data_IF_899055518635
#
_entry.id   IF_899055518635
#
_cell.length_a   1.000
_cell.length_b   1.000
_cell.length_c   1.000
_cell.angle_alpha   90.00
_cell.angle_beta   90.00
_cell.angle_gamma   90.00
#
_symmetry.space_group_name_H-M   'P 1'
#
loop_
_entity.id
_entity.type
_entity.pdbx_description
1 polymer ?
#
# COMPACT_ATOMS: atom_id res chain seq x y z
N UNK A 1 -0.57 5.09 -7.95
CA UNK A 1 -1.55 5.31 -6.84
C UNK A 1 -2.03 5.60 -5.98
N UNK A 2 -1.77 4.80 -5.20
CA UNK A 2 -2.29 5.91 -3.69
C UNK A 2 -1.68 7.05 -3.31
N UNK A 3 -0.52 7.09 -3.38
CA UNK A 3 0.44 8.41 -3.38
C UNK A 3 -0.49 9.52 -4.37
N UNK A 4 -0.30 9.19 -5.50
CA UNK A 4 -1.35 10.08 -6.75
C UNK A 4 -2.69 10.79 -5.61
N UNK A 5 -3.60 9.89 -5.32
CA UNK A 5 -4.81 10.06 -4.83
C UNK A 5 -4.12 11.17 -3.24
N UNK A 6 -3.08 10.74 -2.55
CA UNK A 6 -3.11 11.37 -1.42
C UNK A 6 -2.21 12.50 -1.72
N UNK A 7 -1.57 12.70 -2.36
CA UNK A 7 -0.78 13.91 -2.89
C UNK A 7 -2.36 14.44 -3.27
N UNK A 8 -3.07 14.78 -4.23
CA UNK A 8 -3.96 15.40 -4.22
C UNK A 8 -4.91 15.92 -3.58
N UNK A 9 -5.40 15.01 -2.49
CA UNK A 9 -6.01 15.54 -1.33
C UNK A 9 -5.38 16.27 -0.18
N UNK A 10 -4.07 16.43 -0.38
CA UNK A 10 -3.55 17.03 0.66
C UNK A 10 -2.62 18.70 -0.62
N UNK A 11 -3.16 18.67 -1.43
CA UNK A 11 -2.54 19.58 -2.39
C UNK A 11 -1.46 20.13 -3.08
N UNK A 12 -0.54 18.86 -2.85
CA UNK A 12 0.69 18.39 -3.09
C UNK A 12 0.79 17.94 -4.78
N UNK A 13 1.81 18.98 -5.32
CA UNK A 13 2.01 18.87 -6.54
C UNK A 13 3.14 17.32 -6.78
N UNK A 14 3.30 16.92 -8.16
CA UNK A 14 4.65 16.27 -8.16
C UNK A 14 6.20 16.84 -8.75
N UNK A 15 6.29 18.07 -8.00
CA UNK A 15 7.47 18.88 -7.32
C UNK A 15 7.23 18.53 -6.02
N UNK A 16 6.66 18.23 -5.10
CA UNK A 16 6.82 18.54 -3.64
C UNK A 16 5.94 19.67 -3.27
N UNK A 17 5.60 20.89 -3.95
CA UNK A 17 5.27 22.04 -3.23
C UNK A 17 3.51 21.83 -2.99
N UNK A 18 3.62 22.43 -2.16
CA UNK A 18 1.86 22.47 -1.30
C UNK A 18 1.43 23.58 -2.60
N UNK A 19 0.45 23.50 -2.46
CA UNK A 19 -0.56 24.38 -3.52
C UNK A 19 -2.18 24.10 -3.25
N UNK A 20 -2.42 23.55 -2.16
CA UNK A 20 -3.84 23.55 -1.48
C UNK A 20 -3.98 24.85 -1.05
N UNK A 21 -5.23 24.56 -0.34
CA UNK A 21 -6.39 26.41 -0.30
C UNK A 21 -6.63 26.11 1.12
N UNK A 22 -6.39 24.86 2.04
CA UNK A 22 -6.90 24.55 3.11
C UNK A 22 -6.04 24.07 4.18
N UNK A 23 -6.09 24.60 5.24
CA UNK A 23 -4.94 24.20 6.52
C UNK A 23 -5.15 22.90 7.11
N UNK A 24 -6.10 22.18 6.78
CA UNK A 24 -7.10 20.93 7.39
C UNK A 24 -5.85 20.28 6.51
N UNK A 25 -5.77 20.71 5.34
CA UNK A 25 -4.77 19.60 4.43
C UNK A 25 -2.99 19.57 5.11
N UNK A 26 -2.54 20.32 5.67
CA UNK A 26 -1.21 20.35 6.63
C UNK A 26 -1.07 20.22 7.60
N UNK A 27 -2.18 20.19 8.37
CA UNK A 27 -2.12 19.84 9.95
C UNK A 27 -1.47 18.38 10.19
N UNK A 28 -2.09 17.33 9.24
CA UNK A 28 -1.34 15.91 9.89
C UNK A 28 -0.89 16.04 8.35
N UNK A 29 0.08 16.21 7.68
CA UNK A 29 0.62 16.06 6.19
C UNK A 29 1.98 15.07 6.76
N UNK A 30 2.34 15.87 7.60
CA UNK A 30 3.62 14.99 8.07
C UNK A 30 3.80 13.52 8.72
N UNK A 31 2.18 12.80 8.50
CA UNK A 31 2.13 11.26 8.79
C UNK A 31 2.74 10.17 7.31
N UNK A 32 2.67 11.11 6.60
CA UNK A 32 2.97 10.40 5.08
C UNK A 32 3.79 11.04 4.40
N UNK A 33 4.21 12.59 4.46
CA UNK A 33 5.05 12.81 4.16
C UNK A 33 6.26 13.52 5.12
N UNK A 34 7.59 14.28 4.48
CA UNK A 34 8.46 14.19 5.18
C UNK A 34 9.06 15.68 4.47
N UNK A 35 9.10 17.02 5.38
CA UNK A 35 9.23 18.13 5.22
C UNK A 35 10.70 18.32 5.14
N UNK A 36 10.60 18.25 3.55
CA UNK A 36 12.57 18.79 3.00
C UNK A 36 12.71 19.86 3.10
N UNK A 37 13.55 20.79 3.18
CA UNK A 37 14.62 21.75 2.71
C UNK A 37 13.63 22.25 1.64
N UNK A 38 13.29 23.73 1.52
CA UNK A 38 12.51 24.14 0.53
C UNK A 38 11.07 24.30 0.64
N UNK A 39 9.82 23.78 2.02
CA UNK A 39 9.22 23.05 1.85
C UNK A 39 8.49 21.97 0.32
N UNK A 40 9.06 21.66 0.32
CA UNK A 40 8.88 20.30 -0.26
C UNK A 40 8.53 19.08 0.64
N UNK A 41 7.15 18.86 0.18
CA UNK A 41 6.89 17.25 0.80
C UNK A 41 7.12 16.38 0.23
N UNK A 42 8.07 15.29 1.20
CA UNK A 42 8.03 13.84 0.26
C UNK A 42 7.63 12.98 1.07
N UNK A 43 7.19 11.72 0.35
CA UNK A 43 6.63 10.79 0.39
C UNK A 43 7.18 10.10 1.48
N UNK A 44 6.80 9.49 2.87
CA UNK A 44 7.20 8.20 3.59
C UNK A 44 7.22 7.29 3.06
N UNK A 45 8.06 6.85 1.60
CA UNK A 45 7.88 5.22 0.91
C UNK A 45 9.25 4.69 1.17
N UNK A 46 8.97 3.48 1.01
CA UNK A 46 10.33 2.30 0.46
C UNK A 46 9.81 1.94 -1.00
N UNK A 47 10.46 1.62 -1.91
CA UNK A 47 9.75 0.81 -3.13
C UNK A 47 11.00 0.11 -2.88
N UNK A 48 10.45 -1.81 -3.41
CA UNK A 48 11.46 -2.36 -3.50
C UNK A 48 10.89 -3.36 -4.44
N UNK A 49 11.58 -4.04 -5.14
CA UNK A 49 11.62 -5.07 -6.10
C UNK A 49 12.67 -5.70 -6.51
N UNK A 50 12.31 -7.05 -6.72
CA UNK A 50 13.71 -8.00 -6.97
C UNK A 50 13.74 -7.90 -8.85
N UNK A 51 13.05 -6.91 -9.14
CA UNK A 51 12.87 -6.67 -10.89
C UNK A 51 13.52 -5.42 -10.93
N UNK A 52 14.19 -4.32 -12.09
CA UNK A 52 14.68 -3.29 -12.37
C UNK A 52 13.62 -2.44 -12.67
N UNK A 53 12.65 -3.26 -13.90
CA UNK A 53 12.09 -2.98 -14.70
C UNK A 53 10.57 -2.08 -14.19
N UNK A 54 10.07 -2.44 -12.71
CA UNK A 54 9.08 -1.51 -12.14
C UNK A 54 9.39 -0.13 -11.63
N UNK A 55 10.97 -0.16 -11.67
CA UNK A 55 11.24 1.29 -11.05
C UNK A 55 11.15 2.25 -12.23
N UNK A 56 11.73 2.00 -13.62
CA UNK A 56 11.74 2.34 -14.37
C UNK A 56 9.81 3.42 -14.61
N UNK A 57 9.07 2.46 -14.53
CA UNK A 57 7.69 2.52 -15.13
C UNK A 57 6.73 3.59 -13.87
N UNK A 58 7.96 3.71 -12.52
CA UNK A 58 7.16 4.73 -11.32
C UNK A 58 7.79 5.78 -11.58
N UNK A 59 9.23 5.65 -12.10
CA UNK A 59 9.85 7.05 -12.22
C UNK A 59 9.27 7.91 -13.30
N UNK A 60 8.45 6.96 -14.40
CA UNK A 60 7.97 7.66 -15.64
C UNK A 60 6.32 7.96 -15.25
N UNK A 61 6.37 7.80 -14.11
CA UNK A 61 4.97 8.08 -13.75
C UNK A 61 4.51 9.51 -13.31
N UNK A 62 3.31 10.46 -13.50
CA UNK A 62 3.05 11.28 -13.32
C UNK A 62 3.80 12.19 -11.96
N UNK A 63 3.99 11.20 -10.94
CA UNK A 63 3.97 11.46 -9.68
C UNK A 63 5.95 10.69 -9.16
N UNK A 64 6.27 10.30 -10.15
CA UNK A 64 7.40 9.68 -9.97
C UNK A 64 8.82 10.51 -9.27
N UNK A 65 8.61 11.79 -9.45
CA UNK A 65 10.01 12.75 -9.16
C UNK A 65 9.79 13.15 -8.10
N UNK A 66 8.62 12.67 -7.22
CA UNK A 66 7.96 13.08 -5.68
C UNK A 66 8.87 11.93 -4.72
N UNK A 67 9.56 10.56 -5.15
CA UNK A 67 10.20 10.32 -4.62
C UNK A 67 11.73 9.70 -3.96
N UNK A 68 11.81 9.77 -3.21
CA UNK A 68 13.65 9.98 -3.15
C UNK A 68 14.33 8.99 -3.60
N UNK A 69 15.23 9.21 -4.57
CA UNK A 69 16.19 8.30 -4.94
C UNK A 69 16.60 6.96 -4.28
N UNK A 70 17.23 7.63 -3.13
CA UNK A 70 17.52 6.71 -2.18
C UNK A 70 16.66 5.56 -1.37
N UNK A 71 15.08 5.42 -2.19
CA UNK A 71 14.39 5.14 -1.18
C UNK A 71 14.13 3.63 -2.38
N UNK A 72 14.74 3.61 -3.18
CA UNK A 72 13.98 3.26 -4.26
C UNK A 72 15.69 1.63 -4.05
N UNK A 73 15.06 0.40 -3.63
CA UNK A 73 15.90 -0.86 -3.82
C UNK A 73 15.28 -1.82 -4.52
N UNK A 74 16.47 -1.91 -5.40
CA UNK A 74 15.92 -3.26 -6.19
C UNK A 74 17.19 -4.60 -6.27
N UNK A 75 16.80 -5.62 -6.76
CA UNK A 75 17.20 -6.73 -7.33
C UNK A 75 17.84 -6.82 -8.79
N UNK A 76 18.56 -7.74 -9.14
CA UNK A 76 19.21 -8.21 -10.75
C UNK A 76 18.21 -9.18 -10.94
N UNK A 77 17.67 -10.10 -10.20
CA UNK A 77 16.81 -11.63 -10.55
C UNK A 77 15.64 -11.11 -9.79
N UNK A 78 14.42 -11.33 -10.61
CA UNK A 78 13.73 -11.57 -10.25
C UNK A 78 12.98 -13.17 -9.93
N UNK A 79 11.74 -13.19 -8.77
CA UNK A 79 11.43 -14.34 -8.04
C UNK A 79 10.41 -15.37 -8.59
N UNK A 80 10.21 -14.51 -10.69
CA UNK A 80 9.72 -15.57 -11.52
C UNK A 80 8.14 -16.22 -10.84
N UNK A 81 7.42 -15.90 -10.12
CA UNK A 81 6.51 -15.91 -9.31
C UNK A 81 6.57 -17.49 -8.60
N UNK A 82 7.77 -17.36 -8.08
CA UNK A 82 8.38 -18.82 -6.74
C UNK A 82 8.06 -17.85 -5.49
N UNK A 83 7.47 -18.17 -4.59
CA UNK A 83 7.49 -17.74 -3.00
C UNK A 83 8.51 -17.88 -2.87
N UNK A 84 9.52 -19.33 -2.70
CA UNK A 84 10.26 -19.77 -2.26
C UNK A 84 12.23 -19.16 -2.52
N UNK A 85 11.58 -18.52 -3.89
CA UNK A 85 12.92 -18.04 -4.46
C UNK A 85 12.44 -16.25 -3.82
N UNK A 86 11.58 -15.52 -3.58
CA UNK A 86 11.23 -14.68 -2.45
C UNK A 86 11.98 -14.73 -1.45
N UNK A 87 11.77 -15.85 -0.65
CA UNK A 87 11.59 -15.95 0.73
C UNK A 87 12.63 -16.47 1.40
N UNK A 88 13.86 -17.28 0.53
CA UNK A 88 15.05 -17.70 1.13
C UNK A 88 15.86 -17.66 -0.03
N UNK A 89 15.88 -17.21 -1.14
CA UNK A 89 17.36 -16.93 -1.82
C UNK A 89 17.63 -15.25 -2.34
N UNK A 90 16.58 -15.20 -3.18
CA UNK A 90 16.98 -13.41 -3.81
C UNK A 90 16.34 -12.55 -2.93
N UNK A 91 15.03 -12.45 -2.63
CA UNK A 91 14.60 -11.92 -1.44
C UNK A 91 15.39 -11.71 -0.09
N UNK A 92 15.91 -12.72 0.34
CA UNK A 92 17.28 -12.92 1.72
C UNK A 92 18.40 -11.96 0.84
N UNK A 93 18.91 -11.97 -0.08
CA UNK A 93 19.93 -11.22 -0.41
C UNK A 93 20.06 -9.68 -0.40
N UNK A 94 18.89 -9.25 -1.06
CA UNK A 94 18.63 -7.84 -1.04
C UNK A 94 17.25 -7.45 0.13
N UNK A 95 17.14 -8.02 1.45
CA UNK A 95 16.42 -7.72 2.09
C UNK A 95 16.90 -6.58 3.36
N UNK A 96 18.43 -6.95 3.62
CA UNK A 96 19.20 -6.14 4.51
C UNK A 96 19.39 -4.67 3.81
N UNK A 97 19.63 -4.48 2.70
CA UNK A 97 19.68 -3.16 1.95
C UNK A 97 18.55 -2.73 2.21
N UNK A 98 17.10 -3.28 2.10
CA UNK A 98 15.36 -2.68 2.13
C UNK A 98 15.13 -2.67 3.78
N UNK A 99 15.91 -3.52 4.78
CA UNK A 99 16.00 -3.00 5.75
C UNK A 99 16.43 -1.58 6.80
N UNK A 100 17.57 -1.18 5.86
CA UNK A 100 18.72 -0.46 6.36
C UNK A 100 17.99 1.24 5.91
N UNK A 101 17.66 1.26 4.60
CA UNK A 101 16.37 2.19 3.81
C UNK A 101 15.29 2.38 5.01
N UNK A 102 14.39 1.39 5.87
CA UNK A 102 13.01 1.45 6.62
C UNK A 102 13.85 1.98 7.63
N UNK A 103 15.01 1.72 8.00
CA UNK A 103 15.93 1.73 9.85
C UNK A 103 16.18 3.74 9.54
N UNK A 104 16.56 4.18 8.31
CA UNK A 104 16.50 5.47 8.21
C UNK A 104 15.35 6.39 7.83
N UNK A 105 14.29 5.63 7.50
CA UNK A 105 13.05 6.30 7.36
C UNK A 105 12.78 6.46 8.86
N UNK A 106 12.68 5.31 9.85
CA UNK A 106 11.90 5.17 10.74
C UNK A 106 12.95 6.22 11.92
N UNK A 107 14.24 6.63 11.72
CA UNK A 107 14.73 6.87 12.55
C UNK A 107 14.59 8.66 12.29
N UNK A 108 14.08 8.95 11.37
CA UNK A 108 13.32 10.50 10.83
C UNK A 108 12.16 10.84 11.27
N UNK A 109 11.48 9.45 11.70
CA UNK A 109 10.02 9.95 12.85
C UNK A 109 9.96 10.26 14.26
N UNK A 110 9.54 11.50 14.28
CA UNK A 110 9.44 11.90 16.00
C UNK A 110 8.98 10.55 16.48
N UNK A 111 7.72 9.70 16.56
CA UNK A 111 6.92 8.93 16.71
C UNK A 111 6.45 7.94 15.57
N UNK A 112 6.89 6.85 15.35
CA UNK A 112 6.55 6.11 14.37
C UNK A 112 5.39 5.19 15.13
N UNK A 113 3.88 5.50 13.76
CA UNK A 113 2.66 4.92 14.64
C UNK A 113 3.10 3.36 14.59
N UNK A 114 3.41 3.07 13.00
CA UNK A 114 3.76 1.49 12.18
C UNK A 114 3.92 1.28 10.93
N UNK A 115 4.04 0.18 10.14
CA UNK A 115 4.25 0.42 9.08
C UNK A 115 2.81 -0.35 8.08
N UNK A 116 2.75 0.37 6.90
CA UNK A 116 1.84 0.17 6.05
C UNK A 116 2.57 -0.61 4.51
N UNK A 117 1.97 -2.25 4.42
CA UNK A 117 3.10 -2.70 3.72
C UNK A 117 1.79 -3.09 2.40
N UNK A 118 2.24 -2.70 1.47
CA UNK A 118 0.65 -3.17 -0.35
C UNK A 118 2.03 -4.01 -0.93
N UNK A 119 1.80 -5.46 -1.13
CA UNK A 119 1.99 -6.37 -1.76
C UNK A 119 0.77 -7.40 -2.43
N UNK A 120 1.30 -8.16 -3.30
CA UNK A 120 0.87 -9.08 -3.68
C UNK A 120 0.73 -10.63 -3.24
N UNK A 121 -0.43 -11.38 -2.84
CA UNK A 121 -0.06 -13.00 -2.12
C UNK A 121 0.32 -13.71 -3.62
N UNK A 122 -0.22 -13.57 -4.27
CA UNK A 122 -0.50 -14.80 -5.97
C UNK A 122 1.48 -14.38 -6.48
N UNK A 123 1.96 -13.31 -6.55
CA UNK A 123 3.38 -13.38 -7.14
C UNK A 123 4.54 -13.95 -5.87
N UNK A 124 5.70 -13.43 -6.80
CA UNK A 124 6.67 -14.50 -5.93
C UNK A 124 7.73 -13.65 -5.06
N UNK A 125 7.72 -12.31 -5.62
CA UNK A 125 8.20 -10.79 -5.15
C UNK A 125 7.86 -10.70 -3.60
N UNK A 126 6.50 -9.85 -4.09
CA UNK A 126 5.40 -9.39 -2.79
C UNK A 126 4.84 -10.49 -2.15
N UNK A 127 4.89 -11.89 -2.18
CA UNK A 127 4.32 -12.72 -1.39
C UNK A 127 5.55 -12.88 -0.59
N UNK A 128 6.32 -13.33 -1.31
CA UNK A 128 7.47 -14.39 -0.37
C UNK A 128 8.79 -13.15 0.42
N UNK A 129 9.24 -12.23 -0.52
CA UNK A 129 10.14 -11.50 0.07
C UNK A 129 9.11 -10.13 1.28
N UNK A 130 8.26 -10.32 0.78
CA UNK A 130 7.38 -9.13 1.52
C UNK A 130 7.05 -10.34 2.68
N UNK A 131 6.46 -11.11 2.95
CA UNK A 131 6.34 -11.90 4.45
C UNK A 131 7.78 -11.75 4.83
N UNK A 132 8.72 -12.19 4.37
CA UNK A 132 9.94 -11.98 4.81
C UNK A 132 10.47 -10.58 5.92
N UNK A 133 10.06 -9.57 4.94
CA UNK A 133 10.42 -8.15 5.27
C UNK A 133 9.58 -7.68 6.55
N UNK A 134 7.83 -8.60 6.71
CA UNK A 134 7.22 -8.28 8.07
C UNK A 134 7.44 -9.09 9.07
N UNK A 135 8.01 -10.25 8.74
CA UNK A 135 8.63 -10.56 10.14
C UNK A 135 10.09 -9.86 10.83
N UNK A 136 10.78 -9.91 9.85
CA UNK A 136 11.95 -8.75 10.30
C UNK A 136 11.88 -7.11 11.00
N UNK A 137 11.03 -6.91 9.97
CA UNK A 137 10.61 -5.51 10.79
C UNK A 137 9.84 -6.26 12.05
N UNK A 138 8.90 -7.08 12.09
CA UNK A 138 8.51 -7.30 13.41
C UNK A 138 9.28 -8.08 14.58
N UNK A 139 10.88 -8.35 14.46
CA UNK A 139 11.65 -8.75 15.18
C UNK A 139 12.21 -7.22 15.76
N UNK A 140 12.47 -6.53 14.68
CA UNK A 140 12.80 -4.99 15.07
C UNK A 140 12.32 -4.11 15.98
N UNK A 141 11.10 -4.26 15.62
CA UNK A 141 9.97 -3.15 15.94
C UNK A 141 8.59 -3.91 16.39
N UNK A 142 8.62 -4.59 17.36
CA UNK A 142 7.03 -5.39 18.16
C UNK A 142 6.43 -4.47 18.34
N UNK A 143 6.65 -3.59 18.91
CA UNK A 143 5.96 -2.65 19.65
C UNK A 143 4.63 -1.39 18.88
N UNK A 144 5.02 -1.87 17.27
CA UNK A 144 4.87 -1.38 16.43
C UNK A 144 3.23 -1.66 15.53
N UNK A 145 2.91 -1.35 15.03
CA UNK A 145 1.26 -1.68 14.38
C UNK A 145 1.81 -2.00 12.71
N UNK A 146 1.84 -3.32 12.53
CA UNK A 146 1.95 -3.66 11.03
C UNK A 146 0.69 -4.14 10.39
N UNK A 147 0.76 -3.03 9.41
CA UNK A 147 -0.77 -2.89 8.74
C UNK A 147 -0.57 -3.74 7.29
N UNK A 148 -0.81 -4.84 6.53
CA UNK A 148 -0.35 -4.80 4.74
C UNK A 148 -2.22 -4.95 4.60
N UNK A 149 -1.70 -4.51 3.03
CA UNK A 149 -2.91 -4.19 1.91
C UNK A 149 -2.49 -5.43 0.90
N UNK A 150 -2.90 -7.02 1.23
CA UNK A 150 -2.45 -7.76 0.92
C UNK A 150 -3.34 -8.18 -0.40
N UNK A 151 -3.25 -8.00 -1.56
CA UNK A 151 -4.11 -8.44 -3.05
C UNK A 151 -4.50 -10.17 -2.88
N UNK A 152 -5.11 -10.30 -2.82
CA UNK A 152 -5.65 -12.10 -3.23
C UNK A 152 -5.29 -12.17 -4.66
N UNK A 153 -5.23 -13.52 -5.23
CA UNK A 153 -5.25 -14.09 -6.49
C UNK A 153 -6.34 -14.21 -6.62
N UNK A 154 -7.06 -13.72 -8.09
CA UNK A 154 -8.32 -13.89 -8.78
C UNK A 154 -8.15 -14.60 -9.76
N UNK A 155 -8.75 -16.13 -10.67
CA UNK A 155 -8.33 -16.53 -11.88
C UNK A 155 -8.66 -16.20 -12.83
N UNK A 156 -9.88 -14.63 -12.77
CA UNK A 156 -10.77 -14.04 -13.63
C UNK A 156 -9.34 -12.95 -14.24
N UNK A 157 -8.15 -12.71 -13.23
CA UNK A 157 -7.22 -11.69 -13.35
C UNK A 157 -6.04 -12.44 -13.79
N UNK A 158 -5.29 -13.14 -12.82
CA UNK A 158 -4.44 -13.86 -14.12
C UNK A 158 -4.28 -15.27 -14.38
N UNK A 159 -3.54 -15.81 -14.98
CA UNK A 159 -3.39 -17.24 -15.59
C UNK A 159 -2.40 -17.78 -14.80
N UNK A 160 -2.02 -17.70 -13.60
CA UNK A 160 -0.83 -18.28 -12.78
C UNK A 160 -1.14 -19.50 -11.66
N UNK A 161 -1.12 -20.41 -12.29
CA UNK A 161 -1.33 -21.95 -11.83
C UNK A 161 -0.56 -21.95 -10.20
N UNK A 162 0.55 -21.22 -10.17
CA UNK A 162 0.73 -21.22 -8.82
C UNK A 162 0.81 -20.38 -7.52
N UNK A 163 -0.45 -19.56 -8.13
CA UNK A 163 -0.60 -18.38 -7.35
C UNK A 163 -1.03 -19.38 -5.60
N UNK A 164 -2.06 -19.93 -6.07
CA UNK A 164 -2.87 -20.79 -4.87
C UNK A 164 -1.88 -20.97 -3.94
N UNK A 165 -0.45 -21.64 -4.67
CA UNK A 165 0.15 -21.88 -3.32
C UNK A 165 1.42 -20.66 -2.64
N UNK A 166 1.60 -19.57 -3.48
CA UNK A 166 2.15 -18.58 -2.77
C UNK A 166 1.24 -17.44 -1.53
N UNK A 167 0.41 -17.55 -2.09
CA UNK A 167 -1.09 -17.10 -1.54
C UNK A 167 -1.08 -17.85 0.02
N UNK A 168 -0.90 -19.26 -0.19
CA UNK A 168 -1.48 -20.05 1.50
C UNK A 168 0.10 -20.13 1.86
N UNK A 169 0.94 -19.75 1.17
CA UNK A 169 2.60 -19.95 1.92
C UNK A 169 2.38 -18.38 2.42
N UNK A 170 2.53 -17.01 1.90
CA UNK A 170 2.23 -15.70 2.60
C UNK A 170 1.35 -15.88 3.73
N UNK A 171 -0.07 -16.51 3.27
CA UNK A 171 -1.21 -16.04 4.73
C UNK A 171 -0.59 -16.69 5.85
N UNK A 172 0.13 -17.77 5.85
CA UNK A 172 0.71 -18.79 7.02
C UNK A 172 1.35 -17.62 7.85
N UNK A 173 2.29 -16.71 7.26
CA UNK A 173 3.11 -15.50 7.76
C UNK A 173 2.62 -14.45 8.48
N UNK A 174 1.20 -14.23 7.68
CA UNK A 174 0.51 -12.99 8.04
C UNK A 174 -0.15 -13.29 9.10
N UNK A 175 -0.79 -14.37 9.15
CA UNK A 175 -1.61 -14.70 10.55
C UNK A 175 -0.91 -14.94 11.94
N UNK A 176 0.39 -14.56 11.74
CA UNK A 176 0.78 -14.56 12.72
C UNK A 176 1.94 -13.06 13.18
N UNK A 177 2.26 -12.32 12.03
CA UNK A 177 3.42 -11.25 11.90
C UNK A 177 2.70 -9.72 11.57
N UNK A 178 1.32 -9.92 11.39
CA UNK A 178 0.50 -8.57 10.82
C UNK A 178 -0.44 -8.56 11.83
N UNK A 179 -0.60 -7.69 12.05
CA UNK A 179 -1.38 -6.69 13.13
C UNK A 179 -2.78 -6.63 12.47
N UNK A 180 -2.75 -6.07 11.60
CA UNK A 180 -4.10 -5.47 10.61
C UNK A 180 -3.76 -6.42 9.07
N UNK A 181 -4.84 -6.70 8.11
CA UNK A 181 -4.73 -7.35 7.20
C UNK A 181 -5.77 -6.74 6.36
N UNK A 182 -5.39 -5.90 5.39
CA UNK A 182 -6.55 -5.41 4.29
C UNK A 182 -6.75 -6.07 3.55
N UNK A 183 -7.67 -7.15 3.38
CA UNK A 183 -7.58 -8.31 2.22
C UNK A 183 -8.16 -7.65 0.65
N UNK A 184 -7.90 -7.33 -0.36
CA UNK A 184 -7.93 -6.78 -1.45
C UNK A 184 -8.24 -8.32 -2.27
N UNK A 185 -9.72 -8.47 -2.84
CA UNK A 185 -9.93 -9.58 -3.81
C UNK A 185 -10.15 -9.06 -5.14
N UNK A 186 -8.93 -9.14 -5.87
CA UNK A 186 -8.81 -8.87 -7.21
C UNK A 186 -10.22 -8.93 -8.03
N UNK A 187 -10.92 -10.32 -7.73
CA UNK A 187 -12.18 -10.41 -8.55
C UNK A 187 -13.39 -9.31 -8.38
N UNK A 188 -13.28 -9.32 -6.79
CA UNK A 188 -14.21 -7.73 -6.73
C UNK A 188 -14.35 -6.68 -7.29
N UNK A 189 -13.09 -5.82 -7.15
CA UNK A 189 -12.77 -4.25 -8.17
C UNK A 189 -13.28 -4.92 -9.75
N UNK A 190 -12.92 -6.01 -10.30
CA UNK A 190 -13.21 -6.51 -11.30
C UNK A 190 -14.71 -6.54 -11.91
N UNK A 191 -15.03 -7.41 -11.23
CA UNK A 191 -16.67 -7.21 -11.20
C UNK A 191 -17.34 -6.02 -11.14
N UNK A 192 -16.59 -5.25 -9.77
CA UNK A 192 -17.64 -3.71 -9.97
C UNK A 192 -16.89 -3.04 -10.78
N UNK A 193 -16.41 -2.82 -11.99
CA UNK A 193 -15.84 -2.33 -12.54
C UNK A 193 -16.49 -2.62 -13.91
N UNK A 194 -16.61 -3.92 -14.22
CA UNK A 194 -17.64 -4.74 -15.08
C UNK A 194 -19.11 -4.41 -15.16
N UNK A 195 -19.55 -4.51 -13.87
CA UNK A 195 -21.00 -4.71 -13.79
C UNK A 195 -21.72 -3.59 -13.45
N UNK A 196 -20.54 -2.57 -12.08
CA UNK A 196 -21.68 -1.37 -11.91
C UNK A 196 -21.30 0.07 -12.78
N UNK A 197 -19.68 0.11 -13.00
CA UNK A 197 -19.05 1.19 -13.94
C UNK A 197 -19.48 1.31 -15.37
N UNK A 198 -20.07 -0.31 -15.73
CA UNK A 198 -19.98 -0.38 -16.81
C UNK A 198 -18.92 -0.56 -18.18
N UNK A 199 -17.80 -0.50 -17.67
CA UNK A 199 -16.47 -0.89 -18.58
C UNK A 199 -16.44 -2.17 -19.05
N UNK A 200 -16.18 -2.00 -20.33
CA UNK A 200 -16.49 -3.65 -21.23
C UNK A 200 -14.84 -4.12 -20.97
N UNK A 201 -13.93 -3.49 -20.98
CA UNK A 201 -12.92 -3.92 -20.61
C UNK A 201 -11.96 -3.36 -19.44
N UNK A 202 -12.06 -3.82 -18.36
CA UNK A 202 -11.31 -3.16 -17.25
C UNK A 202 -9.67 -3.28 -17.29
N UNK A 203 -9.12 -1.95 -17.17
CA UNK A 203 -7.58 -2.38 -16.89
C UNK A 203 -6.88 -2.22 -15.55
N UNK A 204 -6.35 -2.69 -15.14
CA UNK A 204 -5.44 -2.49 -13.98
C UNK A 204 -5.35 -1.37 -13.76
N UNK A 205 -5.20 -0.13 -14.22
CA UNK A 205 -5.04 1.28 -13.80
C UNK A 205 -6.72 1.01 -13.44
N UNK A 206 -7.77 1.35 -13.75
CA UNK A 206 -8.91 1.34 -13.18
C UNK A 206 -9.05 0.14 -11.57
N UNK A 207 -8.99 -0.63 -11.86
CA UNK A 207 -8.49 -1.46 -10.36
C UNK A 207 -7.83 -0.77 -9.47
N UNK A 208 -6.47 -0.67 -9.98
CA UNK A 208 -5.39 0.35 -8.82
C UNK A 208 -6.08 1.50 -8.42
N UNK A 209 -7.47 2.31 -9.10
CA UNK A 209 -7.64 3.56 -8.40
C UNK A 209 -9.20 3.21 -7.59
N UNK A 210 -9.99 1.74 -7.75
CA UNK A 210 -10.57 1.61 -6.78
C UNK A 210 -9.82 0.91 -5.75
N UNK A 211 -8.74 0.60 -5.27
CA UNK A 211 -8.12 -0.01 -4.61
C UNK A 211 -7.40 1.53 -3.94
N UNK A 212 -7.04 2.47 -4.56
CA UNK A 212 -6.51 3.73 -4.29
C UNK A 212 -7.63 4.48 -3.60
N UNK A 213 -8.77 4.25 -3.82
CA UNK A 213 -9.72 5.21 -2.87
C UNK A 213 -10.22 3.88 -1.77
N UNK A 214 -10.26 3.20 -1.84
CA UNK A 214 -10.29 2.70 -0.81
C UNK A 214 -9.21 2.26 0.45
N UNK A 215 -7.84 2.69 0.29
CA UNK A 215 -7.31 2.97 1.10
C UNK A 215 -7.10 4.32 1.19
N UNK A 216 -7.70 5.16 0.32
CA UNK A 216 -7.62 6.89 0.84
C UNK A 216 -8.31 6.89 2.23
N UNK A 217 -9.48 6.21 1.90
CA UNK A 217 -10.81 6.03 2.75
C UNK A 217 -10.12 5.68 4.18
N UNK A 218 -9.66 4.27 4.28
CA UNK A 218 -9.28 3.33 5.58
C UNK A 218 -8.06 4.41 6.27
N UNK A 219 -7.22 5.46 5.45
CA UNK A 219 -6.19 6.28 5.97
C UNK A 219 -6.47 7.36 6.08
N UNK A 220 -8.18 7.91 5.72
CA UNK A 220 -8.75 9.02 6.30
C UNK A 220 -8.17 9.67 7.62
N UNK A 221 -8.72 8.87 8.41
CA UNK A 221 -8.57 8.99 9.75
C UNK A 221 -7.28 9.58 10.46
N UNK A 222 -6.03 8.98 9.83
CA UNK A 222 -4.84 9.19 10.14
C UNK A 222 -4.65 10.47 9.59
N UNK A 223 -4.91 10.83 8.38
CA UNK A 223 -4.20 11.88 7.08
C UNK A 223 -5.06 13.08 7.76
N UNK A 224 -6.23 13.45 8.54
CA UNK A 224 -6.99 14.48 8.78
C UNK A 224 -7.38 14.39 10.34
N UNK A 225 -7.34 15.66 10.68
CA UNK A 225 -7.88 15.82 12.29
C UNK A 225 -9.29 15.01 12.16
N UNK A 226 -9.37 14.31 12.93
CA UNK A 226 -10.57 13.33 13.76
C UNK A 226 -10.78 13.09 15.01
N UNK A 227 -11.68 12.62 15.48
CA UNK A 227 -11.98 12.51 16.74
C UNK A 227 -12.05 10.26 16.74
N UNK A 228 -12.52 9.52 16.14
CA UNK A 228 -12.46 8.56 15.74
C UNK A 228 -11.31 8.24 15.49
N UNK A 229 -10.66 6.84 15.80
CA UNK A 229 -9.82 6.06 14.93
C UNK A 229 -8.34 6.58 13.98
N UNK A 230 -8.00 7.93 14.80
CA UNK A 230 -6.90 8.56 14.86
C UNK A 230 -5.63 8.15 14.89
N UNK A 231 -5.75 6.33 15.52
CA UNK A 231 -4.30 5.47 15.44
C UNK A 231 -4.73 4.36 15.05
N UNK A 232 -3.36 3.88 14.15
CA UNK A 232 -3.53 2.75 13.31
C UNK A 232 -3.68 1.72 15.02
N UNK A 233 -3.30 1.97 16.31
CA UNK A 233 -3.45 1.51 17.08
C UNK A 233 -4.87 1.42 17.69
N UNK A 234 -5.67 1.91 17.89
CA UNK A 234 -6.97 2.36 18.11
C UNK A 234 -8.10 1.94 16.94
N UNK A 235 -7.74 1.52 15.58
CA UNK A 235 -8.58 0.93 14.77
C UNK A 235 -8.03 -0.79 14.84
N UNK A 236 -6.66 -1.46 15.44
CA UNK A 236 -6.58 -2.71 15.95
C UNK A 236 -7.69 -2.77 16.78
N UNK A 237 -7.61 -2.13 18.23
CA UNK A 237 -8.22 -2.57 19.42
C UNK A 237 -9.76 -2.94 19.01
N UNK A 238 -10.49 -2.00 18.16
CA UNK A 238 -11.83 -1.22 18.20
C UNK A 238 -12.25 -2.71 16.81
N UNK A 239 -11.58 -3.31 16.39
CA UNK A 239 -11.67 -4.13 15.00
C UNK A 239 -11.65 -5.44 15.35
N UNK A 240 -10.48 -5.84 16.40
CA UNK A 240 -9.74 -7.39 15.96
C UNK A 240 -9.98 -7.62 17.81
N UNK A 241 -11.25 -8.54 17.89
CA UNK A 241 -11.42 -9.00 18.92
C UNK A 241 -10.54 -10.06 19.29
N UNK A 242 -10.11 -10.53 18.43
CA UNK A 242 -9.02 -11.64 18.74
C UNK A 242 -7.58 -12.14 17.83
N UNK A 243 -6.46 -11.56 18.20
CA UNK A 243 -5.55 -11.83 17.43
C UNK A 243 -4.99 -11.84 15.90
N UNK A 244 -5.70 -13.28 15.63
CA UNK A 244 -6.01 -14.21 14.46
C UNK A 244 -7.04 -13.74 13.62
N UNK A 245 -7.81 -13.33 14.06
CA UNK A 245 -9.04 -12.79 13.19
C UNK A 245 -8.71 -11.29 12.71
N UNK A 246 -7.55 -10.94 12.20
CA UNK A 246 -7.16 -9.76 11.74
C UNK A 246 -7.00 -9.24 10.73
N UNK A 247 -8.08 -10.26 9.92
CA UNK A 247 -8.77 -10.15 8.14
C UNK A 247 -9.66 -9.39 7.47
N UNK A 248 -9.54 -8.19 7.36
CA UNK A 248 -10.80 -6.69 7.11
C UNK A 248 -11.05 -7.25 5.93
N UNK A 249 -12.52 -7.40 5.48
CA UNK A 249 -13.07 -7.15 4.13
C UNK A 249 -13.04 -5.96 3.82
N UNK A 250 -12.69 -5.09 2.78
CA UNK A 250 -12.74 -3.84 2.85
C UNK A 250 -13.73 -3.17 1.66
N UNK A 251 -14.51 -2.03 2.23
CA UNK A 251 -15.85 -1.87 0.82
C UNK A 251 -15.84 -0.18 0.92
N UNK A 252 -16.19 0.35 -0.54
CA UNK A 252 -16.23 2.05 -0.07
C UNK A 252 -17.49 2.39 -0.96
N UNK A 253 -18.43 3.26 -0.63
CA UNK A 253 -19.27 3.95 -1.60
C UNK A 253 -19.59 4.94 -1.40
N UNK A 254 -19.65 5.88 -2.63
CA UNK A 254 -20.97 5.34 -2.89
C UNK A 254 -19.52 5.06 -4.52
N UNK A 255 -19.64 4.06 -5.56
CA UNK A 255 -19.34 3.47 -6.70
C UNK A 255 -20.14 3.90 -7.85
N UNK A 256 -19.23 5.15 -8.05
CA UNK A 256 -20.28 5.57 -9.46
C UNK A 256 -20.06 5.71 -11.03
N UNK A 257 -20.11 5.50 -11.46
CA UNK A 257 -19.78 4.89 -13.04
C UNK A 257 -19.93 6.63 -13.51
N UNK A 258 -18.82 6.80 -14.59
CA UNK A 258 -18.53 8.06 -15.28
C UNK A 258 -19.95 8.37 -16.07
N UNK A 259 -21.34 7.77 -16.51
CA UNK A 259 -21.75 7.99 -16.96
C UNK A 259 -23.30 8.69 -15.56
N UNK A 260 -23.07 8.14 -14.68
CA UNK A 260 -23.64 8.61 -13.26
C UNK A 260 -23.43 10.33 -12.93
N UNK A 261 -22.26 10.27 -13.30
CA UNK A 261 -21.41 11.77 -12.84
C UNK A 261 -23.14 13.00 -12.46
N UNK A 262 -23.84 12.79 -13.95
CA UNK A 262 -25.02 13.78 -13.55
C UNK A 262 -25.88 14.03 -12.38
N UNK A 263 -25.57 12.51 -11.43
CA UNK A 263 -26.65 12.46 -10.80
C UNK A 263 -26.04 12.50 -9.21
N UNK A 264 -25.01 13.04 -9.02
CA UNK A 264 -23.98 13.95 -7.75
C UNK A 264 -24.99 14.59 -7.38
N UNK A 265 -26.13 14.65 -6.74
CA UNK A 265 -27.09 15.54 -6.13
C UNK A 265 -26.19 16.37 -5.53
N UNK A 266 -26.29 17.92 -5.59
CA UNK A 266 -25.90 19.19 -5.01
C UNK A 266 -25.90 19.01 -3.62
N UNK A 267 -25.44 18.07 -2.69
CA UNK A 267 -25.64 18.54 -1.23
C UNK A 267 -24.10 18.68 -0.81
#
# INVERSE_FOLDING_TARGET
>A
KFWEVISDEHGVDPTGTYHGDSDLQLERINVYFNEATGGRYVPRAVLFDLEPGTMDSVRAGPFGQLFRPDNFVFGQAGAGNNWAKGHYTEGAELIDSVLDVVRKEAESCDCLQGFQFTHSLGGGTGSGMGTLLISKIREEYPDRIMCSYSVCPSPKVSDTVVEPYNATLSIHQLVENADECMCLDNEAPYDICFRTLKLTTPTYGDLNHLVSAAMSGITTCLRFPGQLNSDLRKLAVNLIPFPRLHFFMIGFAPLTSRGSQQYRALT
#
